data_IF_741900645595
#
_entry.id   IF_741900645595
#
_cell.length_a   1.000
_cell.length_b   1.000
_cell.length_c   1.000
_cell.angle_alpha   90.00
_cell.angle_beta   90.00
_cell.angle_gamma   90.00
#
_symmetry.space_group_name_H-M   'P 1'
#
loop_
_entity.id
_entity.type
_entity.pdbx_description
1 polymer ?
#
# COMPACT_ATOMS: atom_id res chain seq x y z
N UNK A 1 -25.21 -5.35 -19.38
CA UNK A 1 -24.10 -4.48 -20.25
C UNK A 1 -24.44 -3.53 -19.41
N UNK A 2 -23.06 -3.59 -18.07
CA UNK A 2 -22.10 -2.29 -17.64
C UNK A 2 -21.31 -2.83 -17.37
N UNK A 3 -19.99 -2.08 -18.23
CA UNK A 3 -18.75 -2.57 -18.02
C UNK A 3 -18.07 -2.82 -16.53
N UNK A 4 -17.50 -4.08 -16.65
CA UNK A 4 -16.79 -4.51 -15.61
C UNK A 4 -15.20 -4.42 -15.84
N UNK A 5 -14.82 -2.70 -15.76
CA UNK A 5 -13.69 -2.21 -15.70
C UNK A 5 -13.13 -1.45 -14.63
N UNK A 6 -12.68 -1.97 -13.63
CA UNK A 6 -11.48 -1.69 -12.70
C UNK A 6 -10.68 -2.74 -12.59
N UNK A 7 -9.50 -1.94 -13.05
CA UNK A 7 -8.28 -2.05 -12.95
C UNK A 7 -7.30 -3.14 -12.54
N UNK A 8 -7.33 -4.42 -12.94
CA UNK A 8 -6.53 -5.78 -12.42
C UNK A 8 -5.04 -4.48 -11.89
N UNK A 9 -5.11 -4.34 -10.75
CA UNK A 9 -3.78 -3.90 -10.35
C UNK A 9 -2.91 -5.16 -10.09
N UNK A 10 -1.69 -4.73 -11.18
CA UNK A 10 -0.84 -6.00 -11.81
C UNK A 10 -0.22 -6.72 -10.27
N UNK A 11 -0.11 -7.38 -10.07
CA UNK A 11 0.53 -8.06 -8.68
C UNK A 11 1.41 -8.48 -8.36
N UNK A 12 2.59 -8.06 -9.29
CA UNK A 12 3.48 -7.76 -9.71
C UNK A 12 4.89 -7.14 -8.95
N UNK A 13 3.97 -6.03 -8.43
CA UNK A 13 5.41 -5.34 -8.19
C UNK A 13 5.90 -5.23 -6.72
N UNK A 14 5.48 -5.83 -5.51
CA UNK A 14 5.59 -6.05 -3.89
C UNK A 14 6.63 -7.42 -3.66
N UNK A 15 7.14 -8.01 -4.52
CA UNK A 15 8.73 -8.80 -4.48
C UNK A 15 10.06 -7.81 -4.13
N UNK A 16 10.19 -6.63 -3.53
CA UNK A 16 11.00 -6.27 -3.35
C UNK A 16 11.58 -6.76 -2.17
N UNK A 17 12.28 -8.23 -1.69
CA UNK A 17 13.63 -8.29 -1.04
C UNK A 17 13.63 -7.87 0.02
N UNK A 18 12.02 -8.10 1.07
CA UNK A 18 11.90 -8.17 1.78
C UNK A 18 11.27 -9.67 2.67
N UNK A 19 11.93 -9.27 3.70
CA UNK A 19 11.88 -10.70 4.49
C UNK A 19 9.73 -11.03 4.68
N UNK A 20 9.42 -9.90 4.27
CA UNK A 20 7.92 -9.46 4.88
C UNK A 20 7.13 -9.76 3.96
N UNK A 21 6.36 -11.00 3.77
CA UNK A 21 5.19 -10.84 2.32
C UNK A 21 3.91 -9.79 3.26
N UNK A 22 3.78 -8.49 2.02
CA UNK A 22 2.60 -7.84 2.20
C UNK A 22 1.89 -8.05 1.42
N UNK A 23 0.36 -7.96 1.93
CA UNK A 23 -1.24 -8.13 0.88
C UNK A 23 -1.55 -6.92 0.73
N UNK A 24 -1.56 -7.47 -1.12
CA UNK A 24 -2.08 -5.91 -2.20
C UNK A 24 -3.02 -5.93 -2.50
N UNK A 25 -4.30 -5.19 -2.49
CA UNK A 25 -5.61 -5.59 -2.69
C UNK A 25 -6.29 -4.30 -2.40
N UNK A 26 -7.59 -4.36 -2.74
CA UNK A 26 -8.73 -3.28 -2.34
C UNK A 26 -8.70 -3.54 -0.48
N UNK A 27 -8.38 -2.38 0.33
CA UNK A 27 -8.65 -2.14 1.83
C UNK A 27 -10.20 -3.01 2.46
N UNK A 28 -11.15 -2.75 1.47
CA UNK A 28 -12.10 -3.49 1.76
C UNK A 28 -11.77 -5.51 2.32
N UNK A 29 -11.44 -5.60 1.22
CA UNK A 29 -10.55 -7.20 1.27
C UNK A 29 -9.96 -7.61 1.49
N UNK A 30 -8.97 -6.74 2.48
CA UNK A 30 -7.66 -7.08 3.00
C UNK A 30 -8.16 -6.82 4.90
N UNK A 31 -8.41 -6.35 4.55
CA UNK A 31 -9.03 -5.72 6.08
C UNK A 31 -10.29 -5.59 6.50
N UNK A 32 -11.32 -5.04 6.90
CA UNK A 32 -12.28 -4.78 7.12
C UNK A 32 -13.31 -3.45 6.42
N UNK A 33 -14.45 -3.77 5.93
CA UNK A 33 -15.49 -2.74 5.29
C UNK A 33 -15.11 -1.37 6.44
N UNK A 34 -14.79 0.06 5.72
CA UNK A 34 -14.42 1.12 6.11
C UNK A 34 -14.63 1.97 5.58
N UNK A 35 -15.48 2.90 5.55
CA UNK A 35 -16.44 4.14 5.17
C UNK A 35 -16.04 5.83 5.10
N UNK A 36 -15.74 6.46 4.02
CA UNK A 36 -15.05 8.12 4.93
C UNK A 36 -13.91 7.96 4.64
N UNK A 37 -12.71 7.23 4.36
CA UNK A 37 -11.41 7.14 4.66
C UNK A 37 -11.31 8.60 4.20
N UNK A 38 -9.69 9.25 3.94
CA UNK A 38 -9.37 9.69 3.61
C UNK A 38 -8.80 9.36 2.15
N UNK A 39 -8.40 8.02 1.80
CA UNK A 39 -7.99 7.55 0.15
C UNK A 39 -9.16 7.67 -0.20
N UNK A 40 -10.51 7.19 0.07
CA UNK A 40 -11.85 7.11 -0.85
C UNK A 40 -11.96 8.50 -0.95
N UNK A 41 -12.14 9.75 -0.16
CA UNK A 41 -12.24 11.00 -0.30
C UNK A 41 -11.21 10.82 -1.54
N UNK A 42 -9.92 11.15 -1.50
CA UNK A 42 -8.77 11.29 -2.48
C UNK A 42 -9.22 10.92 -4.00
N UNK A 43 -9.78 9.63 -4.22
CA UNK A 43 -10.16 8.99 -5.13
C UNK A 43 -11.17 9.26 -5.65
N UNK A 44 -12.28 9.93 -4.67
CA UNK A 44 -13.58 10.70 -5.05
C UNK A 44 -13.56 12.25 -6.13
N UNK A 45 -11.92 12.53 -5.95
CA UNK A 45 -11.50 14.16 -6.49
C UNK A 45 -10.87 13.47 -7.19
N UNK A 46 -10.62 12.27 -7.93
CA UNK A 46 -9.78 12.07 -9.47
C UNK A 46 -8.35 11.69 -9.57
N UNK A 47 -7.85 11.62 -7.61
CA UNK A 47 -6.28 11.30 -7.99
C UNK A 47 -6.09 9.30 -8.19
N UNK A 48 -5.46 9.82 -9.23
CA UNK A 48 -5.45 8.24 -9.80
C UNK A 48 -5.02 6.98 -9.10
N UNK A 49 -3.99 7.66 -8.53
CA UNK A 49 -3.23 6.49 -7.67
C UNK A 49 -3.26 7.07 -6.25
N UNK A 50 -4.25 6.53 -5.38
CA UNK A 50 -3.91 6.44 -3.96
C UNK A 50 -3.69 5.13 -3.00
N UNK A 51 -3.05 5.00 -2.28
CA UNK A 51 -2.48 3.78 -1.42
C UNK A 51 -2.71 4.42 -0.15
N UNK A 52 -3.34 2.98 0.96
CA UNK A 52 -2.90 3.10 2.31
C UNK A 52 -1.75 2.33 2.57
N UNK A 53 -0.61 2.62 3.36
CA UNK A 53 0.40 1.32 3.93
C UNK A 53 -0.11 1.80 5.17
N UNK A 54 -0.20 -0.09 5.58
CA UNK A 54 0.28 -0.07 7.20
C UNK A 54 1.60 -0.76 7.44
N UNK A 55 2.15 -0.08 8.02
CA UNK A 55 3.58 -0.14 8.31
C UNK A 55 3.40 -1.43 9.67
N UNK A 56 4.71 -1.99 9.09
CA UNK A 56 5.02 -3.61 10.16
C UNK A 56 4.47 -4.83 9.71
N UNK A 57 4.71 -5.69 10.25
CA UNK A 57 4.32 -7.21 9.91
C UNK A 57 3.68 -7.61 10.78
N UNK A 58 2.56 -8.55 10.67
CA UNK A 58 1.81 -10.05 11.09
C UNK A 58 2.60 -10.26 11.63
N UNK A 59 3.85 -10.76 12.09
CA UNK A 59 4.92 -11.21 12.67
C UNK A 59 4.92 -10.33 14.34
N UNK A 60 4.88 -8.94 13.94
CA UNK A 60 4.75 -8.27 15.07
C UNK A 60 3.49 -7.57 15.76
N UNK A 61 2.59 -8.28 15.13
CA UNK A 61 1.26 -7.90 15.73
C UNK A 61 1.25 -7.72 17.77
N UNK A 62 2.52 -8.45 18.34
CA UNK A 62 1.90 -8.41 20.09
C UNK A 62 2.59 -7.18 20.54
N UNK A 63 3.46 -6.20 19.53
CA UNK A 63 3.80 -4.40 19.84
C UNK A 63 2.49 -4.24 19.41
N UNK A 64 1.55 -4.18 18.34
CA UNK A 64 0.57 -3.23 17.55
C UNK A 64 1.43 -1.34 17.48
N UNK A 65 0.50 -0.47 18.76
CA UNK A 65 0.90 0.67 17.77
C UNK A 65 2.39 0.94 18.60
N UNK A 66 2.67 0.05 19.84
CA UNK A 66 3.52 0.20 20.76
C UNK A 66 4.92 -0.25 20.51
N UNK A 67 5.47 0.37 19.36
CA UNK A 67 6.74 -0.07 18.45
C UNK A 67 8.03 0.13 19.38
N UNK A 68 8.80 -0.90 19.69
CA UNK A 68 10.38 -0.52 20.13
C UNK A 68 11.15 0.46 19.35
N UNK A 69 11.69 1.31 20.13
CA UNK A 69 12.24 2.52 19.39
C UNK A 69 13.46 2.04 18.60
N UNK A 70 14.12 0.45 18.24
CA UNK A 70 14.84 -0.25 17.92
C UNK A 70 14.44 -0.33 16.34
N UNK A 71 13.01 -0.73 15.70
CA UNK A 71 12.39 -1.15 14.75
C UNK A 71 11.97 0.48 13.98
N UNK A 72 12.42 1.63 14.71
CA UNK A 72 11.96 2.93 13.55
C UNK A 72 12.78 2.85 12.32
N UNK A 73 13.69 2.69 12.61
CA UNK A 73 14.87 3.00 11.36
C UNK A 73 14.56 1.70 10.08
N UNK A 74 13.91 0.78 10.62
CA UNK A 74 14.45 -0.30 9.97
C UNK A 74 12.81 -0.65 9.05
N UNK A 75 11.48 0.08 10.09
CA UNK A 75 10.70 0.41 9.65
C UNK A 75 10.52 1.54 8.61
N UNK A 76 11.32 2.37 9.09
CA UNK A 76 10.69 3.33 8.03
C UNK A 76 11.90 3.16 6.84
N UNK A 77 12.99 2.32 6.74
CA UNK A 77 13.80 2.13 5.62
C UNK A 77 12.94 1.29 4.40
N UNK A 78 12.05 0.08 5.55
CA UNK A 78 11.16 -0.57 4.58
C UNK A 78 9.68 -0.09 3.47
N UNK A 79 9.45 1.03 4.55
CA UNK A 79 8.14 1.91 3.78
C UNK A 79 8.48 3.29 2.65
N UNK A 80 10.04 3.28 3.19
CA UNK A 80 10.37 4.32 2.23
C UNK A 80 10.84 3.49 0.53
N UNK A 81 11.33 2.21 0.56
CA UNK A 81 11.65 1.61 -0.30
C UNK A 81 10.40 1.16 -1.66
N UNK A 82 9.00 0.59 -0.75
CA UNK A 82 7.99 0.82 -1.35
C UNK A 82 7.11 2.14 -2.08
N UNK A 83 7.81 3.28 -1.11
CA UNK A 83 7.15 4.34 -1.74
C UNK A 83 8.06 4.97 -3.10
N UNK A 84 8.74 4.29 -3.38
CA UNK A 84 10.04 4.49 -4.27
C UNK A 84 9.75 3.90 -5.45
N UNK A 85 9.39 2.75 -4.90
CA UNK A 85 9.07 1.55 -6.16
C UNK A 85 7.92 1.98 -6.74
N UNK A 86 6.78 2.39 -6.04
CA UNK A 86 5.58 2.67 -6.95
C UNK A 86 5.72 4.27 -7.33
N UNK A 87 6.73 5.16 -6.72
CA UNK A 87 6.81 6.23 -7.58
C UNK A 87 7.72 5.95 -9.08
N UNK A 88 8.31 5.26 -8.65
CA UNK A 88 9.17 4.95 -10.27
C UNK A 88 8.22 4.36 -11.21
N UNK A 89 7.34 3.30 -11.05
CA UNK A 89 6.13 2.93 -11.83
C UNK A 89 5.61 4.02 -12.50
N UNK A 90 4.75 4.87 -11.96
CA UNK A 90 3.84 6.20 -11.76
C UNK A 90 4.76 6.69 -12.20
N UNK A 91 6.19 6.88 -12.58
CA UNK A 91 6.53 7.77 -13.93
C UNK A 91 6.91 7.55 -14.38
N UNK A 92 7.27 6.22 -15.01
CA UNK A 92 7.14 5.65 -16.25
C UNK A 92 5.83 5.58 -17.34
N UNK A 93 5.07 5.57 -16.58
CA UNK A 93 3.85 5.48 -17.28
C UNK A 93 3.34 6.76 -17.41
N UNK A 94 3.65 8.33 -16.94
CA UNK A 94 3.44 9.44 -17.03
C UNK A 94 4.84 9.95 -18.39
N UNK A 95 5.99 9.32 -18.68
CA UNK A 95 6.81 9.78 -19.59
C UNK A 95 6.55 9.05 -20.48
N UNK A 96 5.65 8.19 -20.92
CA UNK A 96 4.91 7.16 -22.56
C UNK A 96 3.84 7.89 -23.12
#
# INVERSE_FOLDING_TARGET
MFFQWSIQMDMSILEFKNEHKEDVGQSADIFYGGNGCCNDYAKSLGIKYVFTIEIGSRKMYNFGFMMPKSYISKLAEEAFAEILVVSQEISKENIC
#
